data_IF_615690183405
#
_entry.id   IF_615690183405
#
_cell.length_a   1.000
_cell.length_b   1.000
_cell.length_c   1.000
_cell.angle_alpha   90.00
_cell.angle_beta   90.00
_cell.angle_gamma   90.00
#
_symmetry.space_group_name_H-M   'P 1'
#
loop_
_entity.id
_entity.type
_entity.pdbx_description
1 polymer ?
#
# COMPACT_ATOMS: atom_id res chain seq x y z
N UNK A 1 -4.57 -10.83 19.11
CA UNK A 1 -4.48 -9.91 18.14
C UNK A 1 -3.98 -11.17 17.14
N UNK A 2 -5.12 -11.47 16.10
CA UNK A 2 -4.63 -12.59 14.80
C UNK A 2 -4.16 -12.08 13.81
N UNK A 3 -3.11 -12.90 13.79
CA UNK A 3 -1.56 -12.90 13.34
C UNK A 3 -1.79 -12.80 11.68
N UNK A 4 -3.44 -13.21 10.97
CA UNK A 4 -3.69 -12.87 9.72
C UNK A 4 -4.36 -11.77 9.37
N UNK A 5 -4.25 -10.46 10.44
CA UNK A 5 -5.23 -8.99 10.24
C UNK A 5 -4.65 -8.96 8.88
N UNK A 6 -5.14 -8.35 8.05
CA UNK A 6 -4.49 -7.04 7.00
C UNK A 6 -5.21 -5.93 7.32
N UNK A 7 -4.53 -5.07 6.68
CA UNK A 7 -5.16 -3.54 6.28
C UNK A 7 -4.65 -2.78 5.23
N UNK A 8 -5.48 -1.46 4.80
CA UNK A 8 -5.06 -1.12 3.48
C UNK A 8 -3.89 -0.24 3.53
N UNK A 9 -2.55 -0.29 2.72
CA UNK A 9 -1.18 0.33 2.64
C UNK A 9 -1.45 1.88 2.82
N UNK A 10 -1.06 2.67 4.04
CA UNK A 10 -0.92 4.10 4.27
C UNK A 10 -0.91 4.79 3.22
N UNK A 11 -0.49 4.96 1.95
CA UNK A 11 -0.55 5.18 0.82
C UNK A 11 -1.77 5.55 0.33
N UNK A 12 -2.21 6.76 -0.11
CA UNK A 12 -3.45 7.15 -0.25
C UNK A 12 -4.16 6.10 -1.65
N UNK A 13 -2.97 6.58 -2.61
CA UNK A 13 -3.70 6.38 -3.80
C UNK A 13 -3.09 4.70 -4.46
N UNK A 14 -2.78 3.79 -3.04
CA UNK A 14 -2.57 2.31 -2.92
C UNK A 14 -3.39 1.91 -2.54
N UNK A 15 -4.22 0.30 -3.06
CA UNK A 15 -4.58 -0.37 -2.73
C UNK A 15 -4.65 -1.79 -2.46
N UNK A 16 -3.23 -1.68 -1.69
CA UNK A 16 -2.30 -3.08 -1.63
C UNK A 16 -2.59 -3.32 -0.21
N UNK A 17 -3.26 -4.66 0.14
CA UNK A 17 -3.64 -4.89 1.84
C UNK A 17 -2.39 -5.53 2.01
N UNK A 18 -1.84 -5.04 3.24
CA UNK A 18 -0.79 -5.28 3.79
C UNK A 18 -0.84 -6.55 4.97
N UNK A 19 0.34 -6.90 6.19
CA UNK A 19 -0.04 -6.92 7.48
C UNK A 19 -0.11 -5.73 8.48
N UNK A 20 -1.03 -5.64 9.26
CA UNK A 20 -0.99 -4.80 10.46
C UNK A 20 0.04 -4.10 11.27
N UNK A 21 1.20 -5.28 11.14
CA UNK A 21 2.79 -5.33 11.51
C UNK A 21 3.74 -3.98 10.76
N UNK A 22 3.19 -4.16 9.00
CA UNK A 22 3.29 -2.55 8.42
C UNK A 22 2.29 -1.63 8.14
N UNK A 23 3.24 -0.44 7.42
CA UNK A 23 2.53 0.97 7.49
C UNK A 23 2.44 0.99 6.13
N UNK A 24 3.41 0.42 5.01
CA UNK A 24 3.58 1.13 3.74
C UNK A 24 3.81 -0.84 3.01
N UNK A 25 3.72 -0.74 1.68
CA UNK A 25 3.62 -1.98 1.46
C UNK A 25 5.05 -2.45 0.63
N UNK A 26 5.55 -1.24 0.07
CA UNK A 26 6.99 -0.76 -0.01
C UNK A 26 7.59 0.42 0.19
N UNK A 27 9.03 0.95 -0.19
CA UNK A 27 9.60 2.18 0.16
C UNK A 27 9.01 3.05 -0.71
N UNK A 28 8.74 2.59 -1.84
CA UNK A 28 8.28 3.42 -2.62
C UNK A 28 6.66 4.29 -2.15
N UNK A 29 5.78 3.28 -1.56
CA UNK A 29 4.61 4.01 -1.01
C UNK A 29 5.01 4.56 0.54
N UNK A 30 6.49 4.49 0.73
CA UNK A 30 6.74 5.26 1.84
C UNK A 30 7.48 6.52 1.91
N UNK A 31 7.91 6.68 0.96
CA UNK A 31 8.51 7.82 0.50
C UNK A 31 7.70 8.75 -0.49
N UNK A 32 6.21 8.26 -0.98
CA UNK A 32 5.41 8.67 -1.83
C UNK A 32 4.74 10.29 -1.48
N UNK A 33 4.98 11.40 -2.37
CA UNK A 33 3.90 12.14 -1.50
C UNK A 33 2.20 11.98 -1.33
N UNK A 34 1.91 12.38 -0.55
CA UNK A 34 0.40 11.89 -0.47
C UNK A 34 -0.67 13.11 -1.17
N UNK A 35 -0.06 13.70 -2.12
CA UNK A 35 -0.55 14.85 -3.59
C UNK A 35 0.08 13.54 -4.60
N UNK A 36 0.31 12.60 -4.64
CA UNK A 36 0.77 11.52 -6.16
C UNK A 36 -1.12 10.56 -5.73
N UNK A 37 -0.98 10.94 -7.24
CA UNK A 37 -2.46 10.58 -7.92
C UNK A 37 -2.58 9.00 -7.85
N UNK A 38 -1.31 8.54 -8.62
CA UNK A 38 -1.31 7.18 -8.76
C UNK A 38 -0.15 6.12 -8.49
N UNK A 39 -0.40 4.97 -7.52
CA UNK A 39 0.42 4.41 -6.54
C UNK A 39 1.33 3.39 -7.97
N UNK A 40 3.02 3.58 -7.97
CA UNK A 40 4.14 2.71 -8.32
C UNK A 40 4.46 2.02 -7.91
N UNK A 41 3.70 1.19 -7.00
CA UNK A 41 4.15 0.24 -6.19
C UNK A 41 4.44 -1.09 -7.06
N UNK A 42 3.80 -1.57 -8.17
CA UNK A 42 3.74 -2.63 -9.24
C UNK A 42 3.37 -3.49 -8.49
N UNK A 43 2.83 -4.09 -7.19
CA UNK A 43 2.13 -4.87 -6.84
C UNK A 43 1.06 -5.31 -7.68
N UNK A 44 0.77 -6.92 -7.29
CA UNK A 44 -0.62 -7.09 -8.10
C UNK A 44 -1.95 -6.33 -7.98
N UNK A 45 -2.64 -5.70 -6.80
CA UNK A 45 -3.50 -5.10 -6.65
C UNK A 45 -3.65 -3.57 -7.04
N UNK A 46 -2.31 -2.74 -6.98
CA UNK A 46 -2.04 -1.54 -7.97
C UNK A 46 -1.96 -1.81 -9.32
N UNK A 47 -1.06 -2.51 -9.54
CA UNK A 47 -1.04 -2.89 -11.22
C UNK A 47 -2.56 -3.08 -11.88
N UNK A 48 -3.54 -3.76 -10.86
CA UNK A 48 -5.05 -3.55 -11.57
C UNK A 48 -6.06 -2.81 -11.41
N UNK A 49 -5.39 -1.83 -10.59
CA UNK A 49 -5.79 -0.13 -10.51
C UNK A 49 -5.56 0.95 -11.00
N UNK A 50 -4.37 0.70 -12.16
CA UNK A 50 -3.57 1.73 -12.67
C UNK A 50 -4.38 2.00 -14.11
#
# INVERSE_FOLDING_TARGET
>A
MDPNATHKCAHPSCTCQIPVSQKYCNEYCKSAPETEFRCYCQHADCRKAQ
#
